data_IF_350881837506
#
_entry.id   IF_350881837506
#
_cell.length_a   1.000
_cell.length_b   1.000
_cell.length_c   1.000
_cell.angle_alpha   90.00
_cell.angle_beta   90.00
_cell.angle_gamma   90.00
#
_symmetry.space_group_name_H-M   'P 1'
#
loop_
_entity.id
_entity.type
_entity.pdbx_description
1 polymer ?
#
# COMPACT_ATOMS: atom_id res chain seq x y z
N UNK A 1 -24.22 -4.40 20.60
CA UNK A 1 -25.03 -3.90 19.52
C UNK A 1 -24.16 -3.08 18.41
N UNK A 2 -22.95 -2.99 18.57
CA UNK A 2 -22.69 -2.03 17.73
C UNK A 2 -21.84 -2.93 16.49
N UNK A 3 -21.19 -4.01 16.64
CA UNK A 3 -21.02 -4.75 15.53
C UNK A 3 -21.88 -5.04 14.51
N UNK A 4 -23.29 -5.31 15.04
CA UNK A 4 -24.32 -5.89 14.13
C UNK A 4 -24.77 -3.98 13.24
N UNK A 5 -24.32 -2.84 13.72
CA UNK A 5 -24.55 -1.92 12.75
C UNK A 5 -23.90 -1.70 11.98
N UNK A 6 -22.37 -2.00 12.41
CA UNK A 6 -21.01 -2.07 11.09
C UNK A 6 -21.78 -3.17 9.94
N UNK A 7 -22.01 -4.17 10.03
CA UNK A 7 -21.81 -5.07 9.10
C UNK A 7 -23.26 -4.67 8.55
N UNK A 8 -24.55 -4.15 9.12
CA UNK A 8 -25.02 -3.34 7.84
C UNK A 8 -24.97 -2.36 7.19
N UNK A 9 -24.06 -1.63 7.86
CA UNK A 9 -23.98 -0.43 6.93
C UNK A 9 -22.32 -1.09 5.91
N UNK A 10 -21.95 -1.60 6.04
CA UNK A 10 -20.87 -2.26 5.23
C UNK A 10 -22.05 -2.79 3.59
N UNK A 11 -22.62 -3.61 3.81
CA UNK A 11 -23.91 -4.49 3.44
C UNK A 11 -24.74 -3.33 2.39
N UNK A 12 -25.24 -1.91 2.96
CA UNK A 12 -25.22 -0.89 2.35
C UNK A 12 -24.51 -0.15 1.47
N UNK A 13 -23.58 0.02 2.06
CA UNK A 13 -22.41 0.72 0.97
C UNK A 13 -22.08 -0.20 0.23
N UNK A 14 -21.83 -1.29 -0.13
CA UNK A 14 -21.35 -2.84 -0.55
C UNK A 14 -22.69 -2.50 -1.84
N UNK A 15 -23.76 -2.51 -1.75
CA UNK A 15 -24.91 -2.24 -2.25
C UNK A 15 -24.81 -0.98 -3.36
N UNK A 16 -25.13 0.22 -2.77
CA UNK A 16 -24.46 1.44 -2.79
C UNK A 16 -23.60 1.93 -4.24
N UNK A 17 -22.49 1.19 -4.02
CA UNK A 17 -21.31 1.03 -5.25
C UNK A 17 -21.63 0.18 -5.61
N UNK A 18 -22.49 -1.03 -5.76
CA UNK A 18 -22.49 -2.03 -6.68
C UNK A 18 -23.73 -1.83 -8.24
N UNK A 19 -24.71 -1.24 -7.30
CA UNK A 19 -25.80 -0.66 -8.11
C UNK A 19 -25.93 0.20 -8.43
N UNK A 20 -25.15 1.66 -7.76
CA UNK A 20 -24.95 3.02 -8.06
C UNK A 20 -23.71 3.43 -8.45
N UNK A 21 -22.48 2.77 -9.31
CA UNK A 21 -21.62 3.11 -9.30
C UNK A 21 -20.83 4.56 -9.79
N UNK A 22 -22.07 5.10 -10.40
CA UNK A 22 -21.74 6.55 -10.76
C UNK A 22 -22.31 7.65 -10.11
N UNK A 23 -22.92 7.49 -9.16
CA UNK A 23 -23.63 8.29 -8.16
C UNK A 23 -22.40 9.23 -7.21
N UNK A 24 -22.38 10.32 -7.09
CA UNK A 24 -22.14 11.06 -6.18
C UNK A 24 -21.67 10.87 -5.23
N UNK A 25 -22.77 9.86 -4.36
CA UNK A 25 -22.59 8.83 -2.82
C UNK A 25 -21.81 7.29 -3.46
N UNK A 26 -21.62 6.98 -4.40
CA UNK A 26 -20.90 5.60 -4.49
C UNK A 26 -19.55 6.11 -4.13
N UNK A 27 -19.11 7.02 -4.87
CA UNK A 27 -17.56 7.79 -4.22
C UNK A 27 -17.45 7.56 -3.25
N UNK A 28 -18.00 8.61 -2.08
CA UNK A 28 -17.88 8.46 -0.84
C UNK A 28 -18.27 6.84 -0.05
N UNK A 29 -18.71 6.27 -0.70
CA UNK A 29 -19.32 4.73 -0.23
C UNK A 29 -17.86 4.23 -0.46
N UNK A 30 -17.17 4.11 -1.83
CA UNK A 30 -16.24 3.59 -2.15
C UNK A 30 -14.65 4.27 -0.84
N UNK A 31 -14.63 5.18 -0.49
CA UNK A 31 -13.82 6.21 0.13
C UNK A 31 -13.91 4.78 1.76
N UNK A 32 -15.59 5.05 1.80
CA UNK A 32 -15.69 4.56 3.45
C UNK A 32 -15.33 3.33 3.59
N UNK A 33 -16.03 2.67 2.36
CA UNK A 33 -15.19 0.66 2.43
C UNK A 33 -13.94 0.91 2.25
N UNK A 34 -13.26 1.45 1.75
CA UNK A 34 -11.55 0.96 1.62
C UNK A 34 -11.35 1.47 3.03
N UNK A 35 -11.50 2.53 4.22
CA UNK A 35 -10.95 2.43 5.69
C UNK A 35 -11.86 1.24 5.94
N UNK A 36 -12.67 0.82 5.92
CA UNK A 36 -13.31 -0.44 6.43
C UNK A 36 -12.42 -1.44 6.29
N UNK A 37 -11.95 -1.60 5.20
CA UNK A 37 -11.58 -3.06 4.56
C UNK A 37 -9.77 -2.70 5.06
N UNK A 38 -9.25 -1.47 5.63
CA UNK A 38 -7.90 -1.47 5.64
C UNK A 38 -7.98 -1.84 7.16
N UNK A 39 -8.87 -1.18 8.01
CA UNK A 39 -9.08 -1.18 9.18
C UNK A 39 -8.99 -3.11 9.37
N UNK A 40 -10.03 -3.74 9.16
CA UNK A 40 -9.84 -5.43 8.97
C UNK A 40 -8.58 -5.83 8.53
N UNK A 41 -7.99 -5.71 7.73
CA UNK A 41 -6.87 -6.36 7.07
C UNK A 41 -5.67 -5.88 8.02
N UNK A 42 -5.60 -4.70 8.32
CA UNK A 42 -4.48 -4.55 9.76
C UNK A 42 -4.74 -4.54 11.14
N UNK A 43 -6.07 -5.40 11.13
CA UNK A 43 -6.48 -5.49 12.73
C UNK A 43 -6.09 -7.00 12.82
N UNK A 44 -5.36 -7.20 14.18
CA UNK A 44 -5.13 -8.65 14.93
C UNK A 44 -6.18 -9.42 14.76
N UNK A 45 -7.54 -8.91 14.92
CA UNK A 45 -8.53 -9.88 15.71
C UNK A 45 -9.05 -9.89 14.00
N UNK A 46 -8.76 -9.59 12.93
CA UNK A 46 -9.41 -10.04 11.81
C UNK A 46 -8.55 -11.10 11.30
N UNK A 47 -8.28 -12.61 11.39
CA UNK A 47 -7.04 -13.36 11.03
C UNK A 47 -7.40 -13.84 9.73
N UNK A 48 -8.22 -13.30 8.61
CA UNK A 48 -8.68 -13.42 8.11
C UNK A 48 -7.25 -13.01 6.67
N UNK A 49 -6.56 -13.96 5.79
CA UNK A 49 -5.51 -13.92 5.13
C UNK A 49 -4.47 -13.99 5.60
N UNK A 50 -4.34 -13.87 7.05
CA UNK A 50 -2.87 -13.89 8.24
C UNK A 50 -2.61 -15.05 8.20
N UNK A 51 -1.27 -15.25 8.41
CA UNK A 51 -0.75 -16.61 9.26
C UNK A 51 -0.09 -15.88 10.59
N UNK A 52 -0.67 -16.90 11.72
CA UNK A 52 0.09 -17.06 12.69
C UNK A 52 1.55 -17.79 12.64
N UNK A 53 2.85 -16.72 12.81
CA UNK A 53 4.09 -17.66 12.72
C UNK A 53 4.73 -17.86 13.65
N UNK A 54 5.23 -19.35 14.25
CA UNK A 54 5.69 -19.42 15.15
C UNK A 54 7.52 -19.52 14.84
N UNK A 55 7.80 -18.38 15.61
CA UNK A 55 9.77 -17.95 15.24
C UNK A 55 10.61 -19.40 15.56
N UNK A 56 11.65 -19.73 15.07
CA UNK A 56 12.03 -20.66 15.19
C UNK A 56 13.89 -20.79 15.44
N UNK A 57 14.66 -21.31 15.85
CA UNK A 57 15.94 -21.06 15.51
C UNK A 57 16.71 -20.93 14.87
N UNK A 58 17.05 -19.73 14.56
CA UNK A 58 17.97 -19.29 13.03
C UNK A 58 17.14 -18.27 12.57
N UNK A 59 16.00 -17.79 12.94
CA UNK A 59 15.04 -17.07 12.00
C UNK A 59 15.36 -15.32 12.61
N UNK A 60 15.46 -14.86 11.50
CA UNK A 60 15.74 -13.52 11.30
C UNK A 60 14.30 -12.55 10.68
N UNK A 61 13.74 -11.21 11.32
CA UNK A 61 13.07 -10.66 10.31
C UNK A 61 13.09 -10.77 9.19
N UNK A 62 14.29 -10.55 8.62
CA UNK A 62 14.65 -10.67 7.18
C UNK A 62 13.91 -11.54 6.19
N UNK A 63 14.56 -12.73 6.91
CA UNK A 63 14.24 -14.51 6.31
C UNK A 63 12.91 -14.36 6.39
N UNK A 64 12.33 -14.25 7.69
CA UNK A 64 10.97 -14.05 7.78
C UNK A 64 9.61 -13.62 6.67
N UNK A 65 10.40 -12.24 6.64
CA UNK A 65 9.69 -11.62 5.51
C UNK A 65 9.82 -12.05 4.14
N UNK A 66 11.17 -12.40 3.74
CA UNK A 66 10.98 -13.42 2.47
C UNK A 66 10.53 -14.06 2.11
N UNK A 67 10.40 -15.07 3.25
CA UNK A 67 9.34 -16.57 3.14
C UNK A 67 8.21 -16.56 2.94
N UNK A 68 7.88 -15.30 3.78
CA UNK A 68 6.59 -15.13 3.57
C UNK A 68 5.40 -13.93 3.42
N UNK A 69 5.98 -13.54 2.11
CA UNK A 69 6.11 -12.88 1.49
C UNK A 69 4.83 -11.24 1.48
N UNK A 70 5.94 -10.92 2.64
CA UNK A 70 5.66 -9.75 3.41
C UNK A 70 7.23 -8.58 3.65
N UNK A 71 7.00 -7.59 4.08
CA UNK A 71 7.88 -6.98 4.67
C UNK A 71 8.23 -6.75 5.88
N UNK A 72 9.43 -6.54 6.57
CA UNK A 72 10.00 -5.84 7.79
C UNK A 72 9.20 -4.83 7.98
N UNK A 73 8.77 -3.59 8.15
CA UNK A 73 7.97 -2.56 7.78
C UNK A 73 6.47 -3.38 8.61
N UNK A 74 5.84 -4.11 7.45
CA UNK A 74 4.46 -4.82 7.81
C UNK A 74 4.64 -5.74 9.10
N UNK A 75 5.94 -6.49 8.87
CA UNK A 75 5.85 -7.48 10.53
C UNK A 75 5.67 -6.63 11.84
N UNK A 76 6.24 -5.91 11.66
CA UNK A 76 6.82 -4.70 12.58
C UNK A 76 5.45 -3.81 12.87
N UNK A 77 4.93 -4.04 12.24
CA UNK A 77 3.22 -3.04 12.36
C UNK A 77 2.32 -3.93 13.09
N UNK A 78 2.21 -5.05 12.00
CA UNK A 78 0.84 -6.22 12.78
C UNK A 78 1.41 -6.37 14.17
N UNK A 79 2.43 -6.35 14.55
CA UNK A 79 3.28 -6.99 16.10
C UNK A 79 3.34 -5.66 16.95
N UNK A 80 3.02 -4.79 16.52
CA UNK A 80 3.24 -3.78 17.52
C UNK A 80 4.73 -3.22 17.95
N UNK A 81 5.65 -3.75 17.22
CA UNK A 81 7.04 -3.93 17.60
C UNK A 81 7.46 -2.52 17.21
N UNK A 82 8.36 -1.69 18.46
CA UNK A 82 8.75 -0.38 17.97
C UNK A 82 10.01 -0.40 17.35
N UNK A 83 10.81 -1.62 17.46
CA UNK A 83 12.28 -1.99 17.30
C UNK A 83 12.73 -3.26 17.07
N UNK A 84 13.47 -3.44 16.56
CA UNK A 84 14.22 -4.81 15.32
C UNK A 84 14.63 -5.21 17.28
N UNK A 85 13.89 -5.88 18.10
CA UNK A 85 14.48 -6.41 18.89
C UNK A 85 15.15 -8.07 18.56
N UNK A 86 15.07 -8.65 19.78
CA UNK A 86 15.73 -10.19 19.57
C UNK A 86 14.62 -10.92 19.18
N UNK A 87 14.30 -11.62 18.31
CA UNK A 87 13.77 -12.94 17.74
C UNK A 87 14.25 -13.99 19.09
N UNK A 88 13.51 -14.73 19.55
CA UNK A 88 13.33 -15.68 20.51
C UNK A 88 12.73 -16.86 19.66
N UNK A 89 13.53 -18.12 19.49
CA UNK A 89 12.39 -19.42 19.14
C UNK A 89 11.23 -19.44 19.67
N UNK A 90 10.14 -19.55 19.40
CA UNK A 90 8.94 -20.05 20.19
C UNK A 90 7.64 -18.49 20.18
N UNK A 91 8.45 -17.22 20.02
CA UNK A 91 7.50 -16.23 19.67
C UNK A 91 6.70 -16.47 18.84
N UNK A 92 5.37 -16.07 19.27
CA UNK A 92 4.32 -15.95 17.85
C UNK A 92 4.18 -14.24 16.77
N UNK A 93 4.47 -14.09 15.33
CA UNK A 93 3.95 -13.02 15.49
C UNK A 93 3.18 -13.67 14.19
N UNK A 94 2.16 -12.34 13.96
CA UNK A 94 1.12 -11.76 13.26
C UNK A 94 1.67 -11.78 11.82
N UNK A 95 1.81 -12.47 10.92
CA UNK A 95 2.32 -12.09 9.51
C UNK A 95 1.24 -11.62 7.78
N UNK A 96 1.04 -10.55 7.68
CA UNK A 96 0.17 -10.30 6.51
C UNK A 96 1.04 -10.70 5.21
N UNK A 97 0.83 -11.63 4.59
CA UNK A 97 0.84 -11.68 2.63
C UNK A 97 0.80 -10.38 1.93
N UNK A 98 1.79 -9.97 1.29
CA UNK A 98 1.78 -8.59 0.61
C UNK A 98 1.62 -9.00 -0.72
N UNK A 99 0.44 -9.99 -1.13
CA UNK A 99 -0.11 -10.28 -2.21
C UNK A 99 -1.11 -9.21 -2.79
N UNK A 100 -1.02 -8.04 -3.27
CA UNK A 100 -1.04 -7.05 -3.71
C UNK A 100 -1.10 -6.38 -5.35
N UNK A 101 -1.95 -6.21 -6.06
CA UNK A 101 -1.41 -5.58 -7.13
C UNK A 101 -2.51 -4.23 -7.22
N UNK A 102 -1.53 -2.98 -8.22
CA UNK A 102 -2.46 -1.60 -8.46
C UNK A 102 -2.59 -1.34 -9.61
N UNK A 103 -3.66 -0.79 -9.28
CA UNK A 103 -3.97 0.28 -11.11
C UNK A 103 -3.84 1.41 -11.13
N UNK A 104 -3.49 2.29 -11.80
CA UNK A 104 -3.53 3.65 -11.69
C UNK A 104 -4.15 3.99 -13.00
N UNK A 105 -5.26 4.84 -12.94
CA UNK A 105 -5.97 5.30 -13.81
C UNK A 105 -5.99 6.76 -13.72
N UNK A 106 -4.89 7.38 -14.48
CA UNK A 106 -4.14 8.51 -14.93
C UNK A 106 -4.99 9.29 -15.27
N UNK A 107 -6.15 9.60 -16.46
CA UNK A 107 -7.22 9.92 -16.45
C UNK A 107 -8.12 10.33 -15.41
N UNK A 108 -8.20 9.20 -14.88
CA UNK A 108 -9.62 9.48 -13.41
C UNK A 108 -8.87 10.42 -12.04
N UNK A 109 -7.43 10.23 -12.19
CA UNK A 109 -6.92 10.24 -11.22
C UNK A 109 -6.68 9.40 -10.13
N UNK A 110 -6.77 8.22 -10.00
CA UNK A 110 -7.19 7.09 -9.39
C UNK A 110 -6.52 6.45 -9.07
N UNK A 111 -5.82 6.07 -7.68
CA UNK A 111 -4.90 4.33 -7.53
C UNK A 111 -6.00 3.68 -7.03
N UNK A 112 -5.80 2.38 -7.29
CA UNK A 112 -6.78 1.33 -7.06
C UNK A 112 -5.94 -0.11 -6.52
N UNK A 113 -6.20 -0.43 -5.07
CA UNK A 113 -5.50 -1.44 -4.54
C UNK A 113 -5.70 -2.53 -4.55
N UNK A 114 -5.86 -3.83 -5.17
CA UNK A 114 -6.43 -5.36 -5.19
C UNK A 114 -5.86 -5.93 -4.56
N UNK A 115 -6.48 -6.68 -3.95
CA UNK A 115 -6.18 -8.48 -3.33
C UNK A 115 -6.93 -9.69 -4.16
N UNK A 116 -6.40 -10.36 -4.33
CA UNK A 116 -7.26 -11.50 -5.32
C UNK A 116 -8.35 -11.10 -6.07
N UNK A 117 -8.04 -9.72 -7.03
CA UNK A 117 -8.84 -9.30 -7.71
C UNK A 117 -10.44 -8.63 -7.29
N UNK A 118 -10.07 -8.37 -5.99
CA UNK A 118 -10.75 -7.41 -4.92
C UNK A 118 -10.63 -5.92 -4.77
N UNK A 119 -11.80 -5.24 -5.43
CA UNK A 119 -11.05 -4.12 -4.58
C UNK A 119 -10.70 -3.85 -3.04
N UNK A 120 -9.59 -3.55 -2.95
CA UNK A 120 -9.56 -3.18 -1.26
C UNK A 120 -9.79 -1.75 -0.84
N UNK A 121 -8.60 -1.56 -1.56
CA UNK A 121 -8.74 0.89 -1.70
C UNK A 121 -8.65 1.81 -2.63
N UNK A 122 -8.76 2.57 -2.83
CA UNK A 122 -8.80 3.99 -3.63
C UNK A 122 -8.03 4.70 -3.02
N UNK A 123 -7.17 5.30 -3.91
CA UNK A 123 -6.16 6.61 -3.63
C UNK A 123 -6.44 7.60 -4.68
N UNK A 124 -6.58 8.69 -4.24
CA UNK A 124 -6.23 10.20 -5.28
C UNK A 124 -5.16 10.43 -5.78
N UNK A 125 -4.99 10.10 -7.00
CA UNK A 125 -3.93 11.12 -7.13
C UNK A 125 -4.06 12.59 -7.70
N UNK A 126 -2.94 13.37 -6.51
CA UNK A 126 -3.23 14.42 -6.10
C UNK A 126 -2.66 15.11 -7.92
N UNK A 127 -1.16 14.46 -8.42
CA UNK A 127 -0.99 14.65 -9.86
C UNK A 127 -0.15 13.74 -10.39
N UNK A 128 0.30 13.41 -11.34
CA UNK A 128 1.14 12.61 -12.62
C UNK A 128 1.89 13.20 -13.41
N UNK A 129 2.65 12.96 -13.44
CA UNK A 129 3.78 13.33 -14.12
C UNK A 129 4.13 12.60 -15.20
N UNK A 130 3.38 11.33 -15.62
CA UNK A 130 4.38 10.45 -16.45
C UNK A 130 4.49 11.51 -18.14
N UNK A 131 5.58 10.50 -18.97
CA UNK A 131 5.47 10.92 -20.47
C UNK A 131 4.20 10.28 -20.91
N UNK A 132 3.20 10.59 -21.20
CA UNK A 132 2.29 10.44 -22.46
C UNK A 132 2.38 9.52 -23.21
N UNK A 133 2.36 8.17 -22.79
CA UNK A 133 1.81 7.14 -23.44
C UNK A 133 0.72 6.61 -23.65
N UNK A 134 0.28 6.46 -25.11
CA UNK A 134 -1.22 6.38 -25.06
C UNK A 134 -1.24 4.33 -25.19
N UNK A 135 -2.52 4.00 -24.17
CA UNK A 135 -2.64 2.93 -23.84
C UNK A 135 -2.62 2.14 -22.13
N UNK A 136 -2.25 1.21 -22.39
CA UNK A 136 -2.04 0.24 -20.88
C UNK A 136 -0.55 0.13 -20.33
N UNK A 137 0.03 0.60 -19.45
CA UNK A 137 1.66 0.27 -19.25
C UNK A 137 1.34 -1.11 -18.04
N UNK A 138 2.07 -1.97 -18.06
CA UNK A 138 2.41 -3.12 -17.18
C UNK A 138 3.71 -2.91 -16.62
N UNK A 139 3.92 -3.09 -15.29
CA UNK A 139 5.13 -2.78 -14.47
C UNK A 139 5.29 -3.76 -13.30
N UNK A 140 6.23 -3.51 -12.20
CA UNK A 140 6.07 -4.08 -10.97
C UNK A 140 6.73 -2.99 -10.28
N UNK A 141 6.55 -3.23 -8.77
CA UNK A 141 7.65 -2.31 -7.84
C UNK A 141 9.02 -3.34 -8.27
N UNK A 142 9.61 -2.24 -8.51
CA UNK A 142 11.05 -2.24 -8.36
C UNK A 142 11.86 -2.03 -7.33
N UNK A 143 11.54 -0.79 -7.05
CA UNK A 143 12.64 -0.23 -5.59
C UNK A 143 11.89 0.05 -4.21
N UNK A 144 11.93 0.18 -3.56
CA UNK A 144 10.95 0.88 -2.06
C UNK A 144 12.51 1.55 -1.43
N UNK A 145 12.47 2.77 -1.42
CA UNK A 145 13.13 3.22 -0.31
C UNK A 145 12.54 4.52 0.46
N UNK A 146 13.37 4.98 1.80
CA UNK A 146 13.18 6.37 2.07
C UNK A 146 13.66 7.23 2.22
N UNK A 147 13.38 8.30 1.60
CA UNK A 147 14.01 9.88 1.23
C UNK A 147 14.23 10.58 2.90
N UNK A 148 15.29 10.87 3.22
CA UNK A 148 15.82 11.27 4.24
C UNK A 148 15.57 13.18 4.27
N UNK A 149 15.53 13.64 5.46
CA UNK A 149 15.30 14.98 5.37
C UNK A 149 16.68 15.91 5.25
N UNK A 150 17.85 14.45 5.80
CA UNK A 150 19.17 15.07 5.54
C UNK A 150 19.47 15.21 4.21
N UNK A 151 18.71 14.50 3.01
CA UNK A 151 19.45 14.32 2.13
C UNK A 151 19.81 12.83 1.87
N UNK A 152 19.91 11.92 0.55
CA UNK A 152 20.13 10.69 0.25
C UNK A 152 18.92 9.82 0.52
N UNK A 153 18.98 8.43 0.12
CA UNK A 153 18.36 7.18 0.21
C UNK A 153 18.61 6.41 1.47
N UNK A 154 17.31 5.73 1.69
CA UNK A 154 17.67 4.51 2.78
C UNK A 154 16.81 3.80 2.71
N UNK A 155 17.25 1.71 2.41
CA UNK A 155 16.43 0.75 2.20
C UNK A 155 16.03 0.47 3.54
N UNK A 156 14.44 -0.29 3.45
CA UNK A 156 13.83 -0.78 3.96
C UNK A 156 14.71 -1.19 5.07
N UNK A 157 15.34 -2.29 4.96
CA UNK A 157 15.91 -3.00 5.49
C UNK A 157 16.81 -2.43 7.07
N UNK A 158 17.22 -1.09 7.49
CA UNK A 158 17.59 0.06 8.05
C UNK A 158 16.20 0.50 8.61
N UNK A 159 15.45 -0.32 8.85
CA UNK A 159 14.29 -0.14 9.36
C UNK A 159 14.02 1.17 10.92
N UNK A 160 14.99 1.44 11.19
CA UNK A 160 15.05 2.79 12.26
C UNK A 160 15.14 4.24 11.75
N UNK A 161 15.72 4.18 10.42
CA UNK A 161 15.89 5.09 9.45
C UNK A 161 14.95 5.19 8.37
N UNK A 162 14.24 4.14 7.84
CA UNK A 162 13.52 4.33 6.64
C UNK A 162 12.14 4.73 7.60
N UNK A 163 11.86 3.62 8.70
CA UNK A 163 10.44 4.55 9.38
C UNK A 163 10.36 6.04 9.47
N UNK A 164 11.02 6.73 9.62
CA UNK A 164 10.87 8.27 9.72
C UNK A 164 11.12 9.11 8.24
N UNK A 165 11.37 8.35 7.18
CA UNK A 165 11.96 8.61 6.07
C UNK A 165 10.74 8.79 4.79
N UNK A 166 10.44 10.00 4.24
CA UNK A 166 9.58 10.05 3.08
C UNK A 166 9.68 8.80 2.73
N UNK A 167 8.73 7.94 2.06
CA UNK A 167 8.93 6.73 0.83
C UNK A 167 8.42 6.95 -0.03
N UNK A 168 9.13 6.65 -1.20
CA UNK A 168 9.21 6.27 -2.58
C UNK A 168 8.79 4.76 -3.00
N UNK A 169 8.12 4.55 -3.84
CA UNK A 169 7.82 3.39 -4.44
C UNK A 169 8.37 3.64 -5.76
N UNK A 170 9.37 2.57 -6.30
CA UNK A 170 10.13 3.05 -7.78
C UNK A 170 9.79 1.59 -8.91
N UNK A 171 8.86 2.08 -9.81
CA UNK A 171 8.52 1.38 -10.78
C UNK A 171 9.33 0.46 -12.09
N UNK A 172 9.72 -0.46 -11.83
CA UNK A 172 11.09 -1.16 -13.16
C UNK A 172 10.91 -0.67 -13.92
N UNK A 173 9.76 0.04 -14.95
CA UNK A 173 9.51 0.52 -15.73
C UNK A 173 10.07 1.97 -15.84
N UNK A 174 10.87 2.45 -16.65
CA UNK A 174 11.52 4.23 -16.70
C UNK A 174 11.39 4.53 -15.30
N UNK A 175 11.59 3.77 -14.07
CA UNK A 175 12.23 4.52 -13.00
C UNK A 175 10.87 5.84 -12.51
N UNK A 176 9.46 5.20 -13.06
CA UNK A 176 8.46 5.85 -12.16
C UNK A 176 7.94 5.90 -10.79
N UNK A 177 8.04 6.76 -10.49
CA UNK A 177 7.62 6.99 -8.59
C UNK A 177 6.53 7.06 -8.20
N UNK A 178 6.32 6.33 -6.96
CA UNK A 178 4.85 6.54 -6.33
C UNK A 178 5.59 7.24 -5.29
N UNK A 179 5.52 8.77 -4.50
CA UNK A 179 5.57 9.37 -3.45
C UNK A 179 4.69 10.70 -3.21
N UNK A 180 4.79 10.77 -2.09
CA UNK A 180 4.30 12.27 -1.76
C UNK A 180 4.58 13.42 -2.63
N UNK A 181 3.48 14.35 -2.73
CA UNK A 181 3.35 15.70 -3.43
C UNK A 181 4.28 16.33 -2.39
N UNK A 182 5.29 17.48 -2.49
CA UNK A 182 6.25 18.29 -1.77
C UNK A 182 5.69 19.44 -2.90
N UNK A 183 5.81 20.45 -2.21
CA UNK A 183 6.03 21.92 -2.82
C UNK A 183 6.63 22.20 -4.27
N UNK A 184 7.70 21.42 -3.72
CA UNK A 184 8.53 21.94 -5.30
C UNK A 184 8.45 20.95 -6.12
N UNK A 185 7.54 19.87 -6.37
CA UNK A 185 6.81 18.84 -7.20
C UNK A 185 6.35 19.94 -7.68
N UNK A 186 5.42 20.89 -7.27
CA UNK A 186 4.48 21.60 -8.15
C UNK A 186 5.13 22.23 -10.14
N UNK A 187 6.33 22.41 -8.99
CA UNK A 187 7.45 23.12 -10.27
C UNK A 187 8.27 22.81 -11.10
N UNK A 188 9.23 21.30 -10.38
CA UNK A 188 10.20 20.57 -10.86
C UNK A 188 9.94 18.96 -10.68
N UNK A 189 8.25 18.75 -10.74
CA UNK A 189 8.53 16.96 -9.98
C UNK A 189 8.97 16.23 -10.89
N UNK A 190 9.86 15.19 -10.38
CA UNK A 190 10.65 14.26 -11.29
C UNK A 190 9.11 13.36 -11.92
N UNK A 191 9.52 12.38 -12.80
CA UNK A 191 8.36 11.64 -13.15
C UNK A 191 8.03 10.43 -12.27
N UNK A 192 6.28 10.19 -12.46
CA UNK A 192 5.99 9.83 -11.42
C UNK A 192 4.18 10.00 -11.05
N UNK A 193 3.56 9.66 -9.90
CA UNK A 193 2.50 9.80 -9.49
C UNK A 193 2.68 9.97 -8.33
N UNK A 194 2.07 11.01 -7.57
CA UNK A 194 1.98 11.66 -6.90
C UNK A 194 0.82 11.66 -5.99
N UNK A 195 0.89 11.48 -4.37
CA UNK A 195 -0.31 11.19 -3.73
C UNK A 195 0.19 12.27 -2.54
N UNK A 196 -1.28 12.09 -1.26
CA UNK A 196 -0.92 12.85 0.24
C UNK A 196 0.64 11.51 0.96
N UNK A 197 1.14 12.52 1.81
CA UNK A 197 1.66 11.83 2.65
C UNK A 197 1.42 10.57 3.12
N UNK A 198 0.20 10.42 4.01
CA UNK A 198 -0.55 9.71 4.31
C UNK A 198 -0.67 8.45 3.71
N UNK A 199 -1.17 8.51 2.37
CA UNK A 199 -1.81 7.76 0.93
C UNK A 199 -0.05 6.45 0.78
N UNK A 200 0.75 7.88 0.70
CA UNK A 200 2.38 6.83 -0.01
C UNK A 200 2.62 5.94 1.01
N UNK A 201 2.27 6.83 2.74
CA UNK A 201 2.63 6.37 3.91
C UNK A 201 2.14 4.40 3.84
N UNK A 202 1.25 4.48 4.05
CA UNK A 202 -0.09 3.29 3.82
C UNK A 202 0.38 2.58 2.81
N UNK A 203 0.23 2.91 1.38
CA UNK A 203 0.41 1.97 0.19
C UNK A 203 2.18 1.57 0.46
N UNK A 204 3.25 2.17 0.83
CA UNK A 204 4.31 1.69 1.66
C UNK A 204 4.47 1.10 2.46
N UNK A 205 3.77 0.49 3.05
CA UNK A 205 3.13 -0.46 4.09
C UNK A 205 2.38 -1.86 3.54
N UNK A 206 1.76 -1.78 2.75
CA UNK A 206 0.77 -2.91 1.88
C UNK A 206 2.20 -3.11 0.50
N UNK A 207 2.56 -2.27 0.10
CA UNK A 207 3.12 -2.95 -1.23
C UNK A 207 4.98 -3.32 -1.07
N UNK A 208 5.13 -4.25 -1.58
CA UNK A 208 6.84 -4.95 -1.77
C UNK A 208 7.05 -4.76 -3.08
N UNK A 209 8.32 -4.88 -3.26
CA UNK A 209 8.98 -5.14 -4.47
C UNK A 209 8.42 -6.33 -4.74
N UNK A 210 8.06 -6.34 -6.72
CA UNK A 210 7.17 -7.33 -7.25
C UNK A 210 6.21 -7.23 -7.37
N UNK A 211 5.19 -6.21 -6.31
CA UNK A 211 3.95 -6.24 -6.66
C UNK A 211 3.81 -5.76 -8.05
N UNK A 212 2.58 -6.16 -8.53
CA UNK A 212 2.12 -5.69 -10.07
C UNK A 212 1.24 -4.35 -10.29
N UNK A 213 1.92 -3.65 -11.00
CA UNK A 213 1.39 -2.57 -11.46
C UNK A 213 0.91 -2.22 -12.97
N UNK A 214 -0.57 -2.22 -13.15
CA UNK A 214 -0.93 -1.57 -14.08
C UNK A 214 -1.00 -0.24 -13.93
N UNK A 215 -0.86 0.55 -15.45
CA UNK A 215 -1.37 2.26 -15.62
C UNK A 215 -1.78 2.49 -16.90
N UNK A 216 -3.26 2.90 -16.49
CA UNK A 216 -4.09 3.68 -17.78
C UNK A 216 -3.52 4.63 -17.92
N UNK A 217 -3.33 5.05 -19.45
CA UNK A 217 -3.37 6.36 -20.30
C UNK A 217 -4.47 6.76 -20.81
N UNK A 218 -4.35 8.12 -20.63
CA UNK A 218 -5.77 8.16 -21.60
C UNK A 218 -5.50 7.86 -23.12
N UNK A 219 -6.85 7.30 -23.95
CA UNK A 219 -6.60 7.11 -25.55
C UNK A 219 -6.30 8.50 -26.08
N UNK A 220 -5.22 8.68 -27.20
CA UNK A 220 -5.09 9.23 -27.67
C UNK A 220 -6.46 9.59 -29.20
#
# INVERSE_FOLDING_TARGET
LATGQFAEAREKLEFLVGVYPSSASASEARRILGELNLDDLLSTEVMEGKVMYKVKSGDNFTRIAQNHDTTLDCIMHMNGLQRMDKLFPGDELVLLPLNFNIRIDVPRKLLSLYREGRLLKSYELLHAKAREGSGELRSKIGQKIGLLASGGSVSPVKFENYRNARKVLILDHRGLQLREITTSDQEEAGRGFFLSGADIEELALLLRVGNEVEVRFAKR
#
